data_IF_926717319267
#
_entry.id   IF_926717319267
#
_cell.length_a   1.000
_cell.length_b   1.000
_cell.length_c   1.000
_cell.angle_alpha   90.00
_cell.angle_beta   90.00
_cell.angle_gamma   90.00
#
_symmetry.space_group_name_H-M   'P 1'
#
loop_
_entity.id
_entity.type
_entity.pdbx_description
1 polymer ?
#
# COMPACT_ATOMS: atom_id res chain seq x y z
N UNK A 1 9.30 19.30 -20.12
CA UNK A 1 11.05 19.11 -19.90
C UNK A 1 11.49 18.47 -20.97
N UNK A 2 12.45 18.84 -21.57
CA UNK A 2 13.39 18.12 -22.97
C UNK A 2 14.65 17.49 -22.71
N UNK A 3 14.10 16.22 -23.15
CA UNK A 3 15.21 14.59 -22.06
C UNK A 3 16.65 15.53 -22.72
N UNK A 4 16.93 16.28 -23.90
CA UNK A 4 18.09 16.62 -24.35
C UNK A 4 18.24 17.53 -23.10
N UNK A 5 18.04 18.71 -22.44
CA UNK A 5 18.64 19.26 -21.20
C UNK A 5 18.92 18.67 -20.31
N UNK A 6 18.52 17.15 -20.14
CA UNK A 6 18.96 16.39 -19.18
C UNK A 6 20.22 16.10 -18.86
N UNK A 7 20.04 15.81 -20.22
CA UNK A 7 21.59 14.94 -20.57
C UNK A 7 23.16 15.91 -20.93
N UNK A 8 22.28 16.50 -21.61
CA UNK A 8 23.55 18.43 -21.70
C UNK A 8 24.19 18.38 -19.83
N UNK A 9 23.02 18.24 -19.06
CA UNK A 9 23.58 19.01 -17.51
C UNK A 9 24.01 17.98 -17.35
N UNK A 10 23.78 16.52 -16.89
CA UNK A 10 24.19 15.52 -17.03
C UNK A 10 25.82 15.12 -17.04
N UNK A 11 26.10 15.54 -18.53
CA UNK A 11 27.46 15.24 -19.17
C UNK A 11 28.46 16.45 -18.31
N UNK A 12 28.24 17.02 -18.44
CA UNK A 12 28.18 18.28 -17.56
C UNK A 12 29.17 18.40 -16.00
N UNK A 13 28.48 17.33 -15.76
CA UNK A 13 28.63 17.30 -14.08
C UNK A 13 29.91 16.61 -13.69
N UNK A 14 30.59 16.39 -12.80
CA UNK A 14 31.74 15.67 -12.25
C UNK A 14 31.31 14.03 -11.94
N UNK A 15 31.97 13.13 -12.40
CA UNK A 15 31.81 12.03 -11.80
C UNK A 15 31.20 11.30 -10.58
N UNK A 16 31.77 12.51 -9.92
CA UNK A 16 31.27 11.77 -8.43
C UNK A 16 29.86 12.10 -8.26
N UNK A 17 29.08 13.62 -8.49
CA UNK A 17 27.63 13.87 -8.98
C UNK A 17 27.06 13.06 -9.59
N UNK A 18 27.23 12.50 -10.49
CA UNK A 18 26.83 11.08 -11.55
C UNK A 18 26.39 10.27 -10.72
N UNK A 19 26.84 9.84 -9.91
CA UNK A 19 26.45 8.59 -8.87
C UNK A 19 25.56 9.02 -7.97
N UNK A 20 25.55 10.71 -7.25
CA UNK A 20 24.25 10.51 -6.34
C UNK A 20 23.25 11.03 -7.02
N UNK A 21 23.09 11.40 -8.55
CA UNK A 21 22.05 11.34 -9.54
C UNK A 21 21.57 10.17 -9.70
N UNK A 22 22.39 8.98 -9.91
CA UNK A 22 22.08 7.47 -10.07
C UNK A 22 20.96 7.07 -9.08
N UNK A 23 21.57 7.14 -7.85
CA UNK A 23 21.13 6.73 -6.02
C UNK A 23 19.63 7.86 -6.06
N UNK A 24 19.73 9.21 -6.80
CA UNK A 24 18.91 9.12 -6.19
C UNK A 24 17.50 9.64 -7.34
N UNK A 25 17.89 9.02 -8.56
CA UNK A 25 17.14 8.21 -9.56
C UNK A 25 16.18 7.07 -8.74
N UNK A 26 17.35 5.96 -8.49
CA UNK A 26 16.57 4.64 -7.97
C UNK A 26 15.40 5.33 -6.91
N UNK A 27 16.27 6.21 -6.00
CA UNK A 27 15.56 6.50 -4.61
C UNK A 27 13.99 7.06 -5.30
N UNK A 28 13.96 7.78 -6.61
CA UNK A 28 12.72 8.62 -6.64
C UNK A 28 11.56 6.90 -7.88
N UNK A 29 12.18 6.33 -7.95
CA UNK A 29 11.94 4.97 -8.77
C UNK A 29 11.11 3.86 -7.90
N UNK A 30 11.69 4.22 -6.18
CA UNK A 30 11.23 3.62 -5.23
C UNK A 30 10.66 3.50 -4.65
N UNK A 31 10.44 5.10 -4.28
CA UNK A 31 9.48 6.34 -3.62
C UNK A 31 8.15 5.88 -4.80
N UNK A 32 7.92 5.91 -6.00
CA UNK A 32 6.95 5.95 -6.51
C UNK A 32 6.32 4.40 -6.59
N UNK A 33 7.11 3.88 -6.86
CA UNK A 33 6.17 2.25 -6.51
C UNK A 33 5.57 2.20 -4.81
N UNK A 34 5.95 2.52 -3.71
CA UNK A 34 5.86 2.38 -2.82
C UNK A 34 4.62 3.13 -2.19
N UNK A 35 4.49 4.21 -3.18
CA UNK A 35 3.35 5.41 -3.09
C UNK A 35 2.19 5.14 -3.72
N UNK A 36 2.23 3.63 -4.61
CA UNK A 36 1.10 3.02 -5.29
C UNK A 36 0.78 1.94 -4.21
N UNK A 37 1.80 1.06 -3.53
CA UNK A 37 1.23 0.28 -3.18
C UNK A 37 1.00 0.56 -1.33
N UNK A 38 0.90 1.69 -1.08
CA UNK A 38 0.02 2.61 0.15
C UNK A 38 -1.87 2.39 -0.29
N UNK A 39 -2.04 2.05 -1.37
CA UNK A 39 -3.86 2.17 -1.64
C UNK A 39 -4.43 1.19 -1.85
N UNK A 40 -4.08 0.17 -1.00
CA UNK A 40 -4.74 -1.14 -0.93
C UNK A 40 -6.16 -0.49 0.45
N UNK A 41 -6.82 0.51 0.14
CA UNK A 41 -8.48 0.02 1.15
C UNK A 41 -8.21 -0.70 1.46
N UNK A 42 -8.18 -0.40 3.15
CA UNK A 42 -9.18 -1.53 3.83
C UNK A 42 -10.62 -1.35 3.27
N UNK A 43 -10.77 -2.66 2.81
CA UNK A 43 -12.09 -2.78 2.18
C UNK A 43 -13.16 -3.03 3.09
N UNK A 44 -13.22 -2.94 4.47
CA UNK A 44 -13.84 -3.34 6.13
C UNK A 44 -15.28 -4.57 5.27
N UNK A 45 -14.81 -4.95 4.38
CA UNK A 45 -15.97 -6.27 3.03
C UNK A 45 -16.33 -7.53 4.54
N UNK A 46 -15.96 -7.31 5.53
CA UNK A 46 -16.10 -7.95 6.86
C UNK A 46 -17.21 -7.55 7.44
N UNK A 47 -17.48 -5.96 7.78
CA UNK A 47 -17.87 -5.16 8.63
C UNK A 47 -19.86 -5.56 8.02
N UNK A 48 -20.83 -5.96 8.86
CA UNK A 48 -21.97 -6.31 8.25
C UNK A 48 -22.61 -8.28 7.83
N UNK A 49 -21.58 -8.69 7.45
CA UNK A 49 -21.94 -9.61 6.95
C UNK A 49 -22.78 -10.61 7.58
N UNK A 50 -22.41 -10.61 9.49
CA UNK A 50 -23.05 -11.54 9.97
C UNK A 50 -24.49 -10.56 10.54
N UNK A 51 -25.01 -9.04 9.58
CA UNK A 51 -26.12 -8.26 9.65
C UNK A 51 -27.27 -9.56 9.73
N UNK A 52 -27.52 -10.60 9.18
CA UNK A 52 -28.91 -11.26 8.54
C UNK A 52 -28.79 -12.53 9.79
N UNK A 53 -27.91 -12.66 10.03
CA UNK A 53 -27.87 -14.18 11.21
C UNK A 53 -28.20 -12.96 12.70
N UNK A 54 -28.39 -11.68 13.25
CA UNK A 54 -28.84 -11.16 14.65
C UNK A 54 -30.60 -11.39 14.14
N UNK A 55 -30.87 -11.52 12.98
CA UNK A 55 -32.76 -12.04 13.49
C UNK A 55 -32.45 -13.75 13.27
N UNK A 56 -31.54 -14.49 13.08
CA UNK A 56 -32.11 -16.24 13.32
C UNK A 56 -31.31 -16.36 14.74
N UNK A 57 -30.36 -15.73 15.42
CA UNK A 57 -30.03 -16.05 16.76
C UNK A 57 -29.88 -14.98 17.47
N UNK A 58 -30.44 -15.19 18.73
CA UNK A 58 -30.20 -14.25 19.98
C UNK A 58 -28.68 -14.02 20.71
N UNK A 59 -27.98 -13.06 20.98
CA UNK A 59 -26.90 -12.97 21.83
C UNK A 59 -26.32 -14.22 22.79
N UNK A 60 -27.22 -14.86 23.58
CA UNK A 60 -27.21 -15.77 24.49
C UNK A 60 -27.38 -16.99 24.07
N UNK A 61 -28.27 -17.41 22.58
CA UNK A 61 -28.14 -18.73 21.97
C UNK A 61 -26.42 -18.77 21.61
N UNK A 62 -25.87 -17.72 20.53
CA UNK A 62 -24.71 -18.09 20.24
C UNK A 62 -23.68 -18.20 21.46
N UNK A 63 -23.96 -17.66 22.25
CA UNK A 63 -23.35 -17.72 24.07
C UNK A 63 -23.01 -19.77 24.05
N UNK A 64 -24.40 -19.98 24.38
CA UNK A 64 -24.73 -21.76 24.73
C UNK A 64 -23.72 -22.54 23.24
N UNK A 65 -23.78 -21.87 22.09
CA UNK A 65 -23.32 -22.99 21.12
C UNK A 65 -22.05 -22.93 21.37
N UNK A 66 -20.83 -21.23 21.82
CA UNK A 66 -19.72 -21.13 21.22
C UNK A 66 -19.09 -22.12 22.90
N UNK A 67 -19.75 -22.44 23.76
CA UNK A 67 -19.53 -23.20 24.57
C UNK A 67 -19.48 -24.81 24.14
N UNK A 68 -20.11 -25.39 23.41
CA UNK A 68 -20.77 -26.94 22.69
C UNK A 68 -19.80 -27.03 21.64
N UNK A 69 -19.12 -25.74 21.00
CA UNK A 69 -17.93 -26.19 19.94
C UNK A 69 -16.70 -25.95 20.78
N UNK A 70 -16.69 -26.06 21.65
CA UNK A 70 -15.60 -25.91 22.88
C UNK A 70 -14.80 -27.34 23.07
#
# INVERSE_FOLDING_TARGET
MNEVDIQSKFQSLSPELKKEVLDYIDFLISRNKNKKQKTKKLTFEWQGKLSDLKEEFTSVELQHKALEWR
#
